data_IF_981916764470
#
_entry.id   IF_981916764470
#
_cell.length_a   1.000
_cell.length_b   1.000
_cell.length_c   1.000
_cell.angle_alpha   90.00
_cell.angle_beta   90.00
_cell.angle_gamma   90.00
#
_symmetry.space_group_name_H-M   'P 1'
#
loop_
_entity.id
_entity.type
_entity.pdbx_description
1 polymer ?
#
# COMPACT_ATOMS: atom_id res chain seq x y z
N UNK A 1 4.86 -4.93 -3.17
CA UNK A 1 4.76 -4.90 -1.67
C UNK A 1 5.09 -3.80 -1.09
N UNK A 2 5.09 -3.30 -0.21
CA UNK A 2 5.70 -2.19 1.38
C UNK A 2 5.47 -3.41 2.42
N UNK A 3 6.44 -2.91 3.42
CA UNK A 3 6.15 -3.14 4.71
C UNK A 3 6.89 -1.80 5.45
N UNK A 4 6.14 -0.90 5.96
CA UNK A 4 6.41 -0.41 6.85
C UNK A 4 6.54 -0.58 8.61
N UNK A 5 7.33 0.21 9.15
CA UNK A 5 7.81 0.09 10.49
C UNK A 5 7.26 1.91 11.11
N UNK A 6 6.70 1.49 11.71
CA UNK A 6 6.01 3.17 12.30
C UNK A 6 6.78 3.45 13.41
N UNK A 7 6.80 4.36 14.28
CA UNK A 7 7.61 4.94 15.29
C UNK A 7 6.41 4.30 16.08
N UNK A 8 6.76 3.93 17.23
CA UNK A 8 6.55 3.09 18.63
C UNK A 8 5.20 3.81 18.78
N UNK A 9 4.33 3.47 18.69
CA UNK A 9 2.69 3.63 19.04
C UNK A 9 1.67 4.49 17.64
N UNK A 10 2.65 4.63 16.91
CA UNK A 10 1.65 5.57 15.85
C UNK A 10 1.00 4.68 15.29
N UNK A 11 0.79 3.17 15.48
CA UNK A 11 0.10 2.59 14.25
C UNK A 11 -1.33 2.73 13.65
N UNK A 12 -1.92 3.12 14.71
CA UNK A 12 -3.81 3.45 14.56
C UNK A 12 -3.67 4.67 13.88
N UNK A 13 -2.67 5.88 14.35
CA UNK A 13 -2.98 6.98 13.45
C UNK A 13 -2.37 7.17 12.24
N UNK A 14 -1.50 6.11 11.86
CA UNK A 14 -0.95 5.97 10.69
C UNK A 14 -1.81 5.58 9.94
N UNK A 15 -2.26 4.26 10.06
CA UNK A 15 -3.61 3.78 9.54
C UNK A 15 -4.65 4.95 9.08
N UNK A 16 -5.22 5.37 10.26
CA UNK A 16 -6.35 6.62 9.86
C UNK A 16 -5.69 7.32 8.71
N UNK A 17 -4.84 7.95 8.61
CA UNK A 17 -4.39 8.70 8.24
C UNK A 17 -4.25 8.26 6.35
N UNK A 18 -3.57 7.35 6.34
CA UNK A 18 -3.19 6.37 5.39
C UNK A 18 -4.94 5.78 4.66
N UNK A 19 -5.53 5.43 5.24
CA UNK A 19 -6.94 5.14 4.90
C UNK A 19 -8.02 6.16 4.03
N UNK A 20 -7.84 7.48 5.05
CA UNK A 20 -8.72 8.54 4.72
C UNK A 20 -7.94 9.31 3.41
N UNK A 21 -7.05 9.84 3.68
CA UNK A 21 -5.86 10.56 2.80
C UNK A 21 -5.28 9.78 1.67
N UNK A 22 -3.90 8.47 2.20
CA UNK A 22 -2.87 8.28 1.24
C UNK A 22 -3.95 7.43 -0.02
N UNK A 23 -4.34 6.33 0.52
CA UNK A 23 -5.05 5.79 -0.40
C UNK A 23 -5.76 5.78 -1.33
N UNK A 24 -6.84 6.62 -1.09
CA UNK A 24 -7.64 7.82 -2.33
C UNK A 24 -6.79 8.65 -3.47
N UNK A 25 -5.81 9.11 -2.74
CA UNK A 25 -4.84 9.70 -3.69
C UNK A 25 -4.31 8.70 -4.69
N UNK A 26 -3.62 7.85 -4.12
CA UNK A 26 -3.17 6.88 -4.58
C UNK A 26 -4.06 6.13 -5.55
N UNK A 27 -5.17 5.99 -5.41
CA UNK A 27 -6.13 5.47 -6.11
C UNK A 27 -6.51 6.34 -7.81
N UNK A 28 -7.03 7.13 -6.70
CA UNK A 28 -6.63 8.59 -8.35
C UNK A 28 -5.89 8.55 -9.09
N UNK A 29 -4.70 8.43 -8.37
CA UNK A 29 -3.52 8.10 -9.33
C UNK A 29 -3.33 6.93 -10.65
N UNK A 30 -4.48 6.22 -10.09
CA UNK A 30 -4.28 4.98 -11.08
C UNK A 30 -3.61 3.65 -10.04
N UNK A 31 -3.20 3.53 -8.99
CA UNK A 31 -2.79 2.69 -8.13
C UNK A 31 -3.76 1.89 -7.82
N UNK A 32 -4.01 0.68 -7.83
CA UNK A 32 -4.64 -0.40 -6.93
C UNK A 32 -4.07 -0.79 -5.83
N UNK A 33 -4.68 0.01 -4.66
CA UNK A 33 -4.31 -0.52 -3.23
C UNK A 33 -4.73 -1.65 -2.42
N UNK A 34 -4.11 -2.59 -1.88
CA UNK A 34 -4.75 -3.81 -1.08
C UNK A 34 -3.92 -3.85 0.41
N UNK A 35 -4.68 -3.95 1.30
CA UNK A 35 -4.80 -3.92 2.66
C UNK A 35 -5.59 -3.06 3.58
N UNK A 36 -5.05 -2.55 4.51
CA UNK A 36 -3.87 -2.99 5.13
C UNK A 36 -3.82 -4.31 5.68
N UNK A 37 -2.42 -4.89 5.89
CA UNK A 37 -1.89 -6.23 6.53
C UNK A 37 -1.21 -5.81 7.75
N UNK A 38 -1.53 -6.08 9.06
CA UNK A 38 -1.27 -5.70 10.24
C UNK A 38 -0.66 -6.76 10.65
N UNK A 39 0.90 -6.59 11.32
CA UNK A 39 1.65 -7.58 11.63
C UNK A 39 1.34 -7.94 12.98
N UNK A 40 1.02 -9.13 13.57
CA UNK A 40 0.48 -9.54 14.65
C UNK A 40 1.68 -9.46 15.85
N UNK A 41 2.81 -10.07 15.37
CA UNK A 41 4.39 -9.69 16.11
C UNK A 41 4.75 -8.84 16.75
N UNK A 42 4.33 -7.58 15.20
CA UNK A 42 4.87 -6.50 15.74
C UNK A 42 3.74 -5.08 15.94
N UNK A 43 3.66 -4.56 16.91
CA UNK A 43 2.46 -3.46 16.89
C UNK A 43 2.74 -2.43 16.17
N UNK A 44 4.31 -2.45 15.51
CA UNK A 44 4.50 -0.76 15.08
C UNK A 44 4.68 -1.40 12.98
N UNK A 45 4.44 -2.51 12.67
CA UNK A 45 4.50 -3.11 11.58
C UNK A 45 3.10 -3.07 10.92
N UNK A 46 2.77 -2.65 9.79
CA UNK A 46 2.17 -3.37 8.52
C UNK A 46 2.56 -3.51 7.30
N UNK A 47 1.87 -4.08 6.17
CA UNK A 47 2.19 -4.90 5.21
C UNK A 47 0.68 -3.90 4.24
N UNK A 48 1.60 -3.38 3.30
CA UNK A 48 0.36 -3.15 2.00
C UNK A 48 0.95 -3.27 0.58
N UNK A 49 -0.37 -3.47 -0.57
CA UNK A 49 0.32 -3.92 -1.92
C UNK A 49 -0.01 -2.98 -2.51
N UNK A 50 0.45 -2.51 -4.09
CA UNK A 50 0.07 -1.44 -5.16
C UNK A 50 -0.16 -2.31 -6.47
N UNK A 51 -1.03 -2.26 -7.07
CA UNK A 51 -0.49 -3.16 -8.49
C UNK A 51 -0.26 -2.28 -9.98
N UNK A 52 0.03 -2.46 -10.62
CA UNK A 52 0.55 -2.08 -11.50
C UNK A 52 0.04 -3.18 -12.79
N UNK A 53 -0.46 -2.54 -14.11
CA UNK A 53 -0.36 -3.46 -15.45
C UNK A 53 1.05 -3.69 -16.42
N UNK A 54 1.78 -2.82 -15.63
CA UNK A 54 3.03 -3.34 -16.53
C UNK A 54 3.69 -2.39 -15.58
N UNK A 55 5.53 -3.06 -16.01
CA UNK A 55 6.86 -1.76 -15.31
C UNK A 55 6.73 -0.42 -15.94
N UNK A 56 6.53 -0.18 -17.22
CA UNK A 56 6.54 1.09 -17.56
C UNK A 56 5.64 1.80 -16.94
N UNK A 57 4.40 1.32 -17.00
CA UNK A 57 3.11 2.20 -16.26
C UNK A 57 3.35 2.45 -14.57
N UNK A 58 3.49 1.59 -13.91
CA UNK A 58 4.44 1.78 -12.89
C UNK A 58 5.55 2.52 -12.25
N UNK A 59 6.34 3.29 -13.43
CA UNK A 59 7.15 3.83 -13.51
C UNK A 59 6.95 5.37 -13.64
N UNK A 60 6.06 5.33 -14.78
CA UNK A 60 5.10 6.60 -14.68
C UNK A 60 4.23 6.87 -13.70
N UNK A 61 3.33 6.23 -13.04
CA UNK A 61 1.97 6.51 -12.27
C UNK A 61 3.02 6.75 -10.71
N UNK A 62 4.40 5.99 -10.62
CA UNK A 62 5.30 6.26 -9.48
C UNK A 62 5.60 8.07 -9.89
N UNK A 63 6.64 8.74 -10.96
CA UNK A 63 6.82 9.74 -11.28
C UNK A 63 5.76 10.58 -11.28
N UNK A 64 4.90 10.63 -11.42
CA UNK A 64 4.46 11.52 -11.68
C UNK A 64 3.11 11.94 -10.52
N UNK A 65 2.90 11.37 -9.64
CA UNK A 65 2.69 11.16 -8.14
C UNK A 65 3.54 11.36 -6.99
N UNK A 66 4.71 11.19 -7.07
CA UNK A 66 5.45 11.40 -6.37
C UNK A 66 6.19 12.39 -6.52
N UNK A 67 6.40 12.62 -7.39
CA UNK A 67 7.04 14.16 -7.87
C UNK A 67 5.60 15.24 -7.75
N UNK A 68 4.60 15.00 -8.17
CA UNK A 68 3.22 15.83 -7.85
C UNK A 68 3.13 16.67 -6.77
N UNK A 69 2.07 17.33 -6.53
CA UNK A 69 1.61 18.22 -5.87
C UNK A 69 1.22 17.38 -4.55
N UNK A 70 0.53 16.54 -5.02
CA UNK A 70 -0.46 15.92 -3.55
C UNK A 70 0.50 15.34 -2.51
N UNK A 71 1.39 14.54 -3.29
CA UNK A 71 2.49 13.98 -2.18
C UNK A 71 3.75 15.13 -1.62
N UNK A 72 3.63 15.79 -2.43
CA UNK A 72 4.89 16.79 -1.90
C UNK A 72 4.53 17.81 -0.95
N UNK A 73 3.01 18.25 -1.07
CA UNK A 73 2.83 19.71 -0.24
C UNK A 73 1.46 18.77 0.86
N UNK A 74 1.02 18.03 0.15
CA UNK A 74 -0.25 17.73 1.55
C UNK A 74 -0.18 16.08 2.38
N UNK A 75 1.08 15.03 1.88
CA UNK A 75 1.12 13.64 2.05
C UNK A 75 2.62 13.55 3.26
N UNK A 76 3.41 13.84 1.88
CA UNK A 76 4.42 13.75 2.56
C UNK A 76 4.78 14.08 4.32
N UNK A 77 4.60 15.89 4.42
CA UNK A 77 4.81 16.11 5.87
C UNK A 77 3.73 15.21 7.30
N UNK A 78 3.10 14.62 6.46
CA UNK A 78 2.12 13.93 7.60
C UNK A 78 2.77 12.53 7.64
N UNK A 79 2.97 12.01 6.74
CA UNK A 79 3.43 10.37 6.26
C UNK A 79 4.71 10.11 6.80
N UNK A 80 6.15 10.90 6.33
CA UNK A 80 7.14 10.72 6.74
C UNK A 80 7.52 10.90 8.28
N UNK A 81 6.87 11.56 9.25
CA UNK A 81 7.23 11.94 10.64
C UNK A 81 7.31 10.89 11.68
N UNK A 82 5.66 10.18 10.97
CA UNK A 82 5.28 8.53 11.76
C UNK A 82 6.06 7.85 11.50
N UNK A 83 7.14 7.40 9.76
CA UNK A 83 7.81 6.21 9.65
C UNK A 83 8.84 6.12 10.49
N UNK A 84 9.36 4.67 10.81
CA UNK A 84 11.08 4.54 11.43
C UNK A 84 11.47 3.90 10.54
N UNK A 85 10.98 2.72 9.55
CA UNK A 85 11.42 2.53 8.28
C UNK A 85 10.68 2.08 7.15
N UNK A 86 11.04 1.99 6.04
CA UNK A 86 10.25 1.32 4.88
C UNK A 86 11.23 0.65 4.28
N UNK A 87 10.62 -0.85 3.97
CA UNK A 87 10.89 -1.90 2.55
C UNK A 87 10.02 -2.02 1.65
N UNK A 88 10.34 -1.80 0.31
CA UNK A 88 9.95 -2.36 -0.66
C UNK A 88 10.12 -3.42 -1.82
N UNK A 89 9.40 -4.03 -1.65
CA UNK A 89 9.69 -5.39 -2.74
C UNK A 89 8.90 -5.02 -4.21
N UNK A 90 9.19 -5.44 -5.45
CA UNK A 90 8.80 -5.23 -6.95
C UNK A 90 8.49 -6.90 -7.04
N UNK A 91 7.34 -7.11 -7.25
CA UNK A 91 7.14 -8.67 -7.61
C UNK A 91 6.46 -8.89 -9.11
N UNK A 92 6.64 -10.11 -9.95
CA UNK A 92 6.15 -9.93 -11.16
C UNK A 92 5.84 -11.51 -11.22
N UNK A 93 4.55 -11.55 -11.57
CA UNK A 93 4.22 -13.48 -11.82
C UNK A 93 5.08 -13.55 -13.29
N UNK A 94 5.36 -14.99 -12.86
CA UNK A 94 5.74 -14.89 -14.20
C UNK A 94 5.05 -15.45 -15.36
N UNK A 95 3.54 -15.58 -15.24
CA UNK A 95 3.16 -15.20 -16.37
C UNK A 95 2.04 -14.70 -16.35
N UNK A 96 0.75 -15.14 -16.45
CA UNK A 96 -0.68 -14.78 -15.78
C UNK A 96 -0.43 -14.66 -14.31
N UNK A 97 -1.38 -13.73 -13.42
CA UNK A 97 -2.00 -13.84 -12.05
C UNK A 97 -2.90 -14.76 -12.02
N UNK A 98 -2.28 -15.92 -10.86
CA UNK A 98 -3.36 -16.96 -10.70
C UNK A 98 -4.14 -16.74 -9.32
N UNK A 99 -4.97 -16.61 -8.79
CA UNK A 99 -5.83 -16.97 -7.60
C UNK A 99 -5.38 -18.46 -7.42
N UNK A 100 -5.12 -19.00 -5.90
CA UNK A 100 -4.73 -19.69 -5.23
C UNK A 100 -6.13 -21.38 -6.08
N UNK A 101 -7.27 -20.66 -6.21
CA UNK A 101 -8.55 -21.73 -6.36
C UNK A 101 -8.29 -21.95 -8.90
N UNK A 102 -7.40 -21.82 -8.86
CA UNK A 102 -6.59 -21.65 -10.26
C UNK A 102 -7.68 -20.26 -10.96
N UNK A 103 -8.41 -19.73 -10.58
CA UNK A 103 -8.93 -18.78 -11.20
C UNK A 103 -8.01 -17.49 -11.86
N UNK A 104 -8.44 -17.28 -13.30
CA UNK A 104 -7.30 -15.66 -13.71
C UNK A 104 -7.89 -14.75 -13.22
N UNK A 105 -6.40 -13.77 -13.09
CA UNK A 105 -6.66 -12.77 -12.87
C UNK A 105 -6.93 -11.87 -11.58
N UNK A 106 -6.88 -10.36 -10.90
CA UNK A 106 -7.10 -10.07 -9.55
C UNK A 106 -8.63 -9.89 -9.41
N UNK A 107 -9.09 -10.42 -9.14
CA UNK A 107 -10.09 -10.55 -7.57
C UNK A 107 -9.97 -10.19 -6.76
N UNK A 108 -10.41 -8.60 -6.45
CA UNK A 108 -10.39 -7.42 -5.48
C UNK A 108 -12.39 -7.43 -4.83
N UNK A 109 -12.78 -9.10 -4.60
CA UNK A 109 -13.72 -9.00 -3.81
C UNK A 109 -13.90 -9.23 -2.64
N UNK A 110 -14.79 -8.55 -1.44
CA UNK A 110 -14.50 -8.10 0.07
C UNK A 110 -13.68 -9.03 0.57
N UNK A 111 -12.63 -8.96 0.92
CA UNK A 111 -11.85 -10.02 1.99
C UNK A 111 -12.85 -9.69 3.37
N UNK A 112 -13.16 -11.25 3.48
CA UNK A 112 -13.52 -11.27 5.11
C UNK A 112 -12.46 -11.10 5.88
N UNK A 113 -12.81 -10.03 6.55
CA UNK A 113 -11.42 -9.57 7.59
C UNK A 113 -11.62 -10.30 8.75
N UNK A 114 -10.62 -10.91 8.63
CA UNK A 114 -10.40 -11.93 9.75
C UNK A 114 -9.78 -10.70 11.16
N UNK A 115 -11.03 -10.62 11.76
CA UNK A 115 -10.44 -10.27 13.18
C UNK A 115 -10.22 -10.25 13.99
N UNK A 116 -9.02 -10.13 15.25
CA UNK A 116 -8.44 -10.49 16.17
C UNK A 116 -9.25 -9.56 17.18
N UNK A 117 -9.87 -10.69 17.70
CA UNK A 117 -11.09 -10.80 18.91
C UNK A 117 -10.59 -9.58 19.84
#
# INVERSE_FOLDING_TARGET
MRKYTVKAGQRDKFIAFFESRAVPALRTAGMPVLGPLLDIEDPDVFYWLRVFSSLEERDKIKAAFYDGAVWKEELEAVAMPMLADTIAAATVAPNEFVNFDGTKGLRISSLATIRKD
#
